data_IF_588450542799
#
_entry.id   IF_588450542799
#
_cell.length_a   1.000
_cell.length_b   1.000
_cell.length_c   1.000
_cell.angle_alpha   90.00
_cell.angle_beta   90.00
_cell.angle_gamma   90.00
#
_symmetry.space_group_name_H-M   'P 1'
#
loop_
_entity.id
_entity.type
_entity.pdbx_description
1 polymer ?
#
# COMPACT_ATOMS: atom_id res chain seq x y z
N UNK A 1 -25.59 10.56 -10.81
CA UNK A 1 -24.50 10.25 -11.19
C UNK A 1 -23.52 9.55 -9.96
N UNK A 2 -22.54 8.43 -10.02
CA UNK A 2 -21.63 8.05 -9.19
C UNK A 2 -20.45 9.31 -8.98
N UNK A 3 -20.64 9.13 -7.40
CA UNK A 3 -19.10 10.02 -7.03
C UNK A 3 -18.09 9.44 -5.97
N UNK A 4 -17.19 9.82 -6.18
CA UNK A 4 -16.03 8.97 -5.40
C UNK A 4 -15.29 9.82 -4.50
N UNK A 5 -14.84 8.93 -3.17
CA UNK A 5 -13.96 10.00 -2.60
C UNK A 5 -12.68 8.97 -3.27
N UNK A 6 -11.41 9.86 -2.58
CA UNK A 6 -9.98 9.40 -3.05
C UNK A 6 -8.97 9.95 -1.97
N UNK A 7 -8.19 8.92 -1.50
CA UNK A 7 -7.18 8.68 -0.56
C UNK A 7 -5.77 8.55 -1.21
N UNK A 8 -5.40 8.80 -0.77
CA UNK A 8 -3.38 8.08 -1.05
C UNK A 8 -2.64 7.85 0.40
N UNK A 9 -2.00 6.35 1.05
CA UNK A 9 -1.35 6.22 2.01
C UNK A 9 0.25 5.71 1.70
N UNK A 10 0.59 5.78 2.54
CA UNK A 10 2.00 5.24 2.42
C UNK A 10 2.45 3.98 3.27
N UNK A 11 2.79 2.81 2.31
CA UNK A 11 3.23 1.63 2.94
C UNK A 11 4.39 0.78 3.06
N UNK A 12 4.97 0.50 4.52
CA UNK A 12 5.82 -0.20 4.26
C UNK A 12 6.28 -1.97 3.73
N UNK A 13 6.70 -2.30 2.80
CA UNK A 13 6.59 -3.73 2.56
C UNK A 13 8.17 -4.35 2.15
N UNK A 14 7.72 -5.07 2.69
CA UNK A 14 9.27 -5.93 2.54
C UNK A 14 9.50 -6.73 0.73
N UNK A 15 10.52 -6.55 0.02
CA UNK A 15 10.57 -6.53 -1.21
C UNK A 15 11.69 -7.31 -2.01
N UNK A 16 12.65 -7.67 -0.75
CA UNK A 16 14.02 -8.18 -1.26
C UNK A 16 14.01 -9.62 -1.28
N UNK A 17 14.99 -10.38 -1.94
CA UNK A 17 14.96 -11.78 -1.83
C UNK A 17 14.72 -12.11 -0.69
N UNK A 18 15.03 -11.52 0.58
CA UNK A 18 14.22 -12.84 2.29
C UNK A 18 13.07 -12.27 2.47
N UNK A 19 12.34 -11.86 1.58
CA UNK A 19 10.64 -11.63 1.72
C UNK A 19 10.05 -13.06 1.52
N UNK A 20 9.14 -13.09 2.86
CA UNK A 20 8.49 -14.57 3.40
C UNK A 20 7.27 -14.61 2.87
N UNK A 21 6.63 -16.03 3.13
CA UNK A 21 5.06 -15.81 2.92
C UNK A 21 4.48 -14.99 4.17
N UNK A 22 4.90 -14.88 5.35
CA UNK A 22 4.42 -13.92 6.06
C UNK A 22 4.52 -12.85 5.73
N UNK A 23 5.50 -12.39 5.02
CA UNK A 23 5.95 -11.01 4.99
C UNK A 23 4.74 -10.59 3.35
N UNK A 24 4.40 -11.21 2.74
CA UNK A 24 3.14 -11.11 1.61
C UNK A 24 1.96 -11.17 2.30
N UNK A 25 1.89 -12.15 3.24
CA UNK A 25 0.58 -12.18 3.82
C UNK A 25 0.01 -10.88 4.84
N UNK A 26 1.22 -10.12 5.54
CA UNK A 26 1.02 -8.73 6.11
C UNK A 26 0.57 -7.54 4.95
N UNK A 27 1.01 -7.65 3.87
CA UNK A 27 1.04 -6.76 3.27
C UNK A 27 -0.46 -6.86 2.51
N UNK A 28 -0.68 -8.12 1.99
CA UNK A 28 -2.52 -8.47 1.95
C UNK A 28 -3.25 -8.08 3.12
N UNK A 29 -2.76 -8.47 3.74
CA UNK A 29 -3.63 -8.16 4.93
C UNK A 29 -3.86 -6.68 5.74
N UNK A 30 -2.60 -5.40 5.23
CA UNK A 30 -2.88 -4.27 5.55
C UNK A 30 -3.87 -3.79 4.28
N UNK A 31 -3.76 -4.01 2.74
CA UNK A 31 -4.44 -3.99 2.02
C UNK A 31 -5.98 -4.40 2.00
N UNK A 32 -6.58 -5.46 3.03
CA UNK A 32 -7.90 -5.92 2.83
C UNK A 32 -8.27 -5.26 4.33
N UNK A 33 -7.74 -4.47 5.10
CA UNK A 33 -8.02 -3.84 6.39
C UNK A 33 -8.96 -2.33 5.45
N UNK A 34 -8.18 -2.07 4.89
CA UNK A 34 -9.14 -0.83 3.88
C UNK A 34 -10.06 -1.17 3.11
N UNK A 35 -10.26 -2.37 2.45
CA UNK A 35 -11.11 -2.78 1.83
C UNK A 35 -12.52 -3.67 2.46
N UNK A 36 -12.33 -4.07 3.71
CA UNK A 36 -13.02 -3.81 4.90
C UNK A 36 -13.65 -2.50 5.20
N UNK A 37 -13.33 -1.18 4.79
CA UNK A 37 -13.78 0.18 5.20
C UNK A 37 -14.37 0.74 3.81
N UNK A 38 -14.41 -0.45 3.00
CA UNK A 38 -15.25 0.13 1.39
C UNK A 38 -14.06 0.62 0.74
N UNK A 39 -13.03 0.68 1.26
CA UNK A 39 -12.02 1.24 -0.04
C UNK A 39 -11.71 0.34 -1.07
N UNK A 40 -11.44 0.45 -1.93
CA UNK A 40 -10.82 -0.19 -3.59
C UNK A 40 -9.65 0.41 -4.10
N UNK A 41 -9.16 -0.41 -3.79
CA UNK A 41 -7.52 0.04 -4.55
C UNK A 41 -7.21 0.34 -5.99
N UNK A 42 -6.65 1.14 -6.26
CA UNK A 42 -6.61 1.80 -7.90
C UNK A 42 -5.56 1.24 -8.01
N UNK A 43 -4.48 1.88 -7.40
CA UNK A 43 -3.15 1.24 -8.05
C UNK A 43 -2.06 1.46 -6.50
N UNK A 44 -1.00 0.78 -7.00
CA UNK A 44 -0.13 0.84 -5.88
C UNK A 44 1.18 0.77 -6.66
N UNK A 45 1.86 2.11 -5.94
CA UNK A 45 3.18 2.03 -7.25
C UNK A 45 4.17 2.48 -6.06
N UNK A 46 5.36 2.01 -6.04
CA UNK A 46 6.93 2.48 -5.72
C UNK A 46 6.95 3.64 -5.16
N UNK A 47 7.34 4.24 -3.64
CA UNK A 47 7.26 5.59 -4.15
C UNK A 47 8.35 6.31 -4.62
N UNK A 48 8.50 7.24 -5.44
CA UNK A 48 9.63 7.50 -5.97
C UNK A 48 10.80 7.69 -5.61
N UNK A 49 11.16 8.56 -4.21
CA UNK A 49 12.18 8.82 -3.29
C UNK A 49 12.76 7.20 -2.33
N UNK A 50 12.18 6.41 -2.77
CA UNK A 50 12.33 5.14 -1.99
C UNK A 50 13.80 4.85 -2.14
N UNK A 51 14.56 4.93 -3.09
CA UNK A 51 15.91 4.12 -3.38
C UNK A 51 16.79 4.56 -2.25
N UNK A 52 17.22 6.14 -2.06
CA UNK A 52 17.91 6.81 -0.83
C UNK A 52 17.31 6.06 0.19
N UNK A 53 16.31 6.17 0.47
CA UNK A 53 15.81 6.00 1.75
C UNK A 53 15.55 4.04 1.93
N UNK A 54 15.79 3.61 0.87
CA UNK A 54 15.80 2.02 1.24
C UNK A 54 17.11 1.92 1.28
N UNK A 55 18.10 2.35 1.61
CA UNK A 55 19.43 2.24 1.54
C UNK A 55 19.26 2.19 2.74
N UNK A 56 19.19 2.43 3.76
CA UNK A 56 19.40 2.98 5.27
C UNK A 56 18.59 2.22 6.07
N UNK A 57 17.23 1.72 5.15
CA UNK A 57 16.21 0.92 6.09
C UNK A 57 17.03 -0.56 6.38
N UNK A 58 16.80 -0.80 7.39
CA UNK A 58 17.35 -2.24 8.34
C UNK A 58 17.01 -3.51 7.86
N UNK A 59 15.20 -3.13 7.89
CA UNK A 59 14.23 -4.26 7.46
C UNK A 59 13.89 -4.33 6.15
N UNK A 60 14.86 -3.64 5.58
CA UNK A 60 14.78 -3.69 3.51
C UNK A 60 13.41 -3.49 3.38
N UNK A 61 12.86 -2.74 4.16
CA UNK A 61 11.22 -2.32 3.42
C UNK A 61 11.07 -1.10 2.77
N UNK A 62 10.37 -1.20 1.44
CA UNK A 62 10.37 -0.07 0.63
C UNK A 62 8.78 0.58 1.04
N UNK A 63 8.95 1.86 0.42
CA UNK A 63 7.79 2.53 1.04
C UNK A 63 6.84 2.65 -0.80
N UNK A 64 5.40 2.33 -0.30
CA UNK A 64 4.73 2.24 -1.64
C UNK A 64 4.01 3.36 -1.13
N UNK A 65 3.15 3.55 -2.24
CA UNK A 65 2.26 4.58 -2.22
C UNK A 65 1.00 3.85 -3.23
N UNK A 66 -0.40 3.85 -1.83
CA UNK A 66 -1.64 3.21 -2.15
C UNK A 66 -2.67 4.69 -2.41
N UNK A 67 -3.34 3.82 -3.87
CA UNK A 67 -4.35 5.16 -4.19
C UNK A 67 -5.82 4.41 -4.53
N UNK A 68 -6.62 4.83 -3.57
CA UNK A 68 -7.97 4.03 -3.12
C UNK A 68 -8.80 4.79 -3.56
N UNK A 69 -10.11 4.22 -3.83
CA UNK A 69 -11.19 5.20 -4.13
C UNK A 69 -12.41 4.74 -3.02
N UNK A 70 -13.87 5.04 -2.77
CA UNK A 70 -14.54 4.78 -2.00
C UNK A 70 -15.69 5.53 -3.11
N UNK A 71 -16.72 4.91 -2.98
CA UNK A 71 -18.44 5.81 -3.54
C UNK A 71 -18.82 6.39 -2.13
N UNK A 72 -18.83 7.05 -2.67
CA UNK A 72 -20.17 8.29 -1.51
C UNK A 72 -21.37 8.40 -2.09
N UNK A 73 -21.50 8.18 -2.97
CA UNK A 73 -23.08 8.35 -3.40
C UNK A 73 -24.07 7.16 -2.33
N UNK A 74 -25.17 7.88 -1.56
CA UNK A 74 -25.92 7.10 -0.71
C UNK A 74 -27.13 5.81 -1.21
#
# INVERSE_FOLDING_TARGET
MQKWKYKCDVHYFRMDEGRTDDDIRTMIDELNDYGAEGWELVTLVPHSHSVLDSVFEPQRKVPFDSYWKRSIEE
#
